data_IF_771134144372
#
_entry.id   IF_771134144372
#
_cell.length_a   1.000
_cell.length_b   1.000
_cell.length_c   1.000
_cell.angle_alpha   90.00
_cell.angle_beta   90.00
_cell.angle_gamma   90.00
#
_symmetry.space_group_name_H-M   'P 1'
#
loop_
_entity.id
_entity.type
_entity.pdbx_description
1 polymer ?
#
# COMPACT_ATOMS: atom_id res chain seq x y z
N UNK A 1 20.11 -13.78 -5.59
CA UNK A 1 18.62 -14.34 -5.33
C UNK A 1 17.11 -13.44 -4.90
N UNK A 2 16.88 -12.28 -5.40
CA UNK A 2 15.67 -11.51 -4.68
C UNK A 2 14.44 -12.13 -4.11
N UNK A 3 14.04 -12.59 -2.69
CA UNK A 3 13.13 -13.11 -2.04
C UNK A 3 11.95 -11.95 -2.45
N UNK A 4 11.09 -12.14 -2.51
CA UNK A 4 9.49 -11.68 -1.97
C UNK A 4 9.79 -10.05 -0.48
N UNK A 5 9.10 -9.64 -1.49
CA UNK A 5 9.06 -8.36 -0.38
C UNK A 5 8.16 -9.04 0.99
N UNK A 6 8.34 -8.24 2.31
CA UNK A 6 7.23 -8.49 3.18
C UNK A 6 5.74 -7.64 2.87
N UNK A 7 5.13 -8.13 3.07
CA UNK A 7 3.87 -7.59 3.04
C UNK A 7 4.16 -6.35 3.61
N UNK A 8 4.58 -5.95 4.92
CA UNK A 8 4.92 -3.92 4.25
C UNK A 8 5.86 -3.59 3.48
N UNK A 9 6.70 -3.97 3.40
CA UNK A 9 6.92 -3.25 2.06
C UNK A 9 6.92 -3.06 0.66
N UNK A 10 6.15 -4.42 0.15
CA UNK A 10 5.14 -4.26 -1.12
C UNK A 10 4.06 -3.33 -0.74
N UNK A 11 3.54 -3.12 0.61
CA UNK A 11 2.27 -2.17 0.55
C UNK A 11 2.71 -0.96 0.50
N UNK A 12 4.33 -0.16 1.41
CA UNK A 12 4.90 0.59 0.72
C UNK A 12 5.22 1.29 -0.67
N UNK A 13 5.44 0.26 -1.08
CA UNK A 13 5.96 0.26 -2.80
C UNK A 13 4.57 0.58 -3.66
N UNK A 14 3.76 -0.16 -3.41
CA UNK A 14 2.10 0.10 -3.80
C UNK A 14 1.78 1.54 -3.75
N UNK A 15 1.67 1.69 -2.45
CA UNK A 15 1.23 3.15 -2.10
C UNK A 15 1.99 4.31 -2.74
N UNK A 16 3.26 3.98 -2.87
CA UNK A 16 4.10 5.23 -3.99
C UNK A 16 3.98 5.03 -5.39
N UNK A 17 3.21 3.90 -5.62
CA UNK A 17 2.45 3.89 -6.83
C UNK A 17 1.31 5.16 -7.95
N UNK A 18 0.81 5.40 -6.88
CA UNK A 18 -0.30 6.31 -6.76
C UNK A 18 -2.01 5.66 -7.52
N UNK A 19 -1.30 4.40 -7.69
CA UNK A 19 -2.65 3.77 -8.17
C UNK A 19 -3.96 3.52 -7.35
N UNK A 20 -3.50 3.70 -5.96
CA UNK A 20 -4.50 3.36 -5.04
C UNK A 20 -4.88 4.78 -3.99
N UNK A 21 -6.42 4.86 -4.38
CA UNK A 21 -6.85 5.65 -3.52
C UNK A 21 -6.81 5.73 -2.12
N UNK A 22 -6.43 4.47 -1.45
CA UNK A 22 -6.74 4.49 0.26
C UNK A 22 -6.24 2.64 0.27
N UNK A 23 -6.36 2.52 1.50
CA UNK A 23 -5.63 1.72 2.22
C UNK A 23 -6.73 0.54 2.31
N UNK A 24 -7.56 1.00 1.77
CA UNK A 24 -9.02 -0.49 1.09
C UNK A 24 -8.12 -0.89 0.02
N UNK A 25 -8.06 -0.19 -1.07
CA UNK A 25 -7.60 -0.83 -1.88
C UNK A 25 -6.25 -1.30 -2.31
N UNK A 26 -5.58 -0.83 -1.51
CA UNK A 26 -4.06 -1.22 -1.46
C UNK A 26 -4.54 -3.02 -0.77
N UNK A 27 -4.47 -2.91 0.41
CA UNK A 27 -5.14 -4.05 1.19
C UNK A 27 -5.56 -5.46 0.01
N UNK A 28 -6.97 -4.95 -0.73
CA UNK A 28 -7.36 -6.06 -1.53
C UNK A 28 -6.02 -6.33 -3.10
N UNK A 29 -4.78 -5.19 -3.21
CA UNK A 29 -4.16 -5.68 -4.31
C UNK A 29 -2.77 -6.72 -3.46
N UNK A 30 -2.59 -6.50 -1.96
CA UNK A 30 -1.99 -7.37 -1.40
C UNK A 30 -2.25 -9.10 -1.53
N UNK A 31 -3.30 -9.15 -1.46
CA UNK A 31 -4.48 -9.83 -0.93
C UNK A 31 -4.14 -11.12 -2.41
N UNK A 32 -4.59 -10.13 -3.19
CA UNK A 32 -4.28 -10.62 -4.81
C UNK A 32 -3.09 -11.29 -5.10
N UNK A 33 -1.59 -10.52 -4.50
CA UNK A 33 -0.60 -11.25 -4.71
C UNK A 33 -0.19 -12.06 -4.01
N UNK A 34 -1.16 -12.17 -2.80
CA UNK A 34 -1.43 -13.77 -2.07
C UNK A 34 -0.33 -13.29 -1.00
N UNK A 35 -0.15 -11.84 -0.32
CA UNK A 35 0.46 -11.36 0.93
C UNK A 35 -0.47 -11.41 2.18
N UNK A 36 -0.50 -11.76 3.39
CA UNK A 36 -0.87 -11.71 4.17
C UNK A 36 -1.20 -10.29 5.23
N UNK A 37 -2.73 -9.77 4.89
CA UNK A 37 -2.77 -8.64 4.74
C UNK A 37 -2.73 -8.50 6.70
N UNK A 38 -3.10 -9.34 7.47
CA UNK A 38 -2.79 -9.32 8.77
C UNK A 38 -1.82 -8.37 9.36
N UNK A 39 -0.66 -8.69 8.60
CA UNK A 39 0.42 -8.14 9.10
C UNK A 39 0.80 -6.94 8.94
N UNK A 40 -0.09 -5.71 7.86
CA UNK A 40 -0.70 -4.70 8.29
C UNK A 40 -1.63 -3.83 9.03
N UNK A 41 -1.08 -3.91 10.58
CA UNK A 41 -1.78 -3.49 11.78
C UNK A 41 -1.44 -2.46 12.32
N UNK A 42 -2.41 -2.25 13.16
CA UNK A 42 -1.81 -1.11 14.35
C UNK A 42 -2.23 0.44 13.55
N UNK A 43 -2.90 1.28 14.42
CA UNK A 43 -3.22 2.64 13.41
C UNK A 43 -2.09 3.43 13.13
N UNK A 44 -1.00 3.43 13.64
CA UNK A 44 0.06 4.41 12.92
C UNK A 44 0.57 3.65 11.61
N UNK A 45 0.87 2.53 11.42
CA UNK A 45 0.78 1.86 10.63
C UNK A 45 0.07 2.43 9.48
N UNK A 46 -0.88 2.03 9.95
CA UNK A 46 -2.02 2.68 8.77
C UNK A 46 -2.10 3.72 8.20
N UNK A 47 -1.97 4.52 9.31
CA UNK A 47 -2.13 5.93 8.93
C UNK A 47 -0.98 6.41 8.38
N UNK A 48 0.16 5.87 8.33
CA UNK A 48 0.82 6.21 7.17
C UNK A 48 0.83 5.74 5.91
N UNK A 49 0.43 4.51 5.54
CA UNK A 49 0.17 3.90 4.34
C UNK A 49 -1.17 4.68 3.51
N UNK A 50 -2.11 5.15 4.71
CA UNK A 50 -3.17 6.27 3.81
C UNK A 50 -2.49 7.16 3.39
N UNK A 51 -1.96 8.57 4.32
CA UNK A 51 -1.05 9.18 3.94
C UNK A 51 -0.36 9.33 2.47
N UNK A 52 0.44 8.10 2.75
CA UNK A 52 0.82 8.03 1.58
C UNK A 52 0.22 7.69 0.20
N UNK A 53 -0.27 6.47 0.46
CA UNK A 53 -1.24 6.78 -0.59
C UNK A 53 -2.60 8.20 -0.95
N UNK A 54 -2.61 8.70 -0.22
CA UNK A 54 -3.44 10.24 -0.56
C UNK A 54 -2.62 10.73 -1.28
N UNK A 55 -1.24 10.91 -0.45
CA UNK A 55 -0.51 11.93 -1.31
C UNK A 55 0.18 11.52 -3.00
N UNK A 56 0.22 10.49 -2.76
CA UNK A 56 0.66 9.62 -4.34
C UNK A 56 -0.47 9.92 -5.30
N UNK A 57 -1.80 9.36 -4.37
CA UNK A 57 -2.56 9.28 -5.36
C UNK A 57 -2.71 10.58 -5.92
N UNK A 58 -2.70 11.58 -5.22
CA UNK A 58 -3.46 13.16 -5.75
C UNK A 58 -1.87 13.72 -6.75
N UNK A 59 -0.63 13.23 -6.68
CA UNK A 59 0.21 13.58 -7.35
C UNK A 59 0.03 12.68 -8.27
N UNK A 60 -0.05 11.54 -8.82
CA UNK A 60 -0.38 11.17 -9.95
C UNK A 60 -1.49 11.04 -10.55
N UNK A 61 -2.70 11.87 -10.19
CA UNK A 61 -3.84 12.12 -11.12
C UNK A 61 -3.92 13.03 -11.70
N UNK A 62 -4.49 12.53 -12.84
CA UNK A 62 -4.42 13.43 -13.93
C UNK A 62 -4.78 15.04 -14.39
N UNK A 63 -4.84 16.06 -14.79
CA UNK A 63 -5.23 16.84 -14.61
C UNK A 63 -6.62 16.92 -14.96
#
# INVERSE_FOLDING_TARGET
>A
MTDRLTALERAFDLARTGKYAGVSELRQQLKTEGYSVEQLSGPALLRQLRELCTASHAAAAPE
#
